data_IF_779731212638
#
_entry.id   IF_779731212638
#
_cell.length_a   1.000
_cell.length_b   1.000
_cell.length_c   1.000
_cell.angle_alpha   90.00
_cell.angle_beta   90.00
_cell.angle_gamma   90.00
#
_symmetry.space_group_name_H-M   'P 1'
#
loop_
_entity.id
_entity.type
_entity.pdbx_description
1 polymer ?
#
# COMPACT_ATOMS: atom_id res chain seq x y z
N UNK A 1 6.09 2.79 -14.47
CA UNK A 1 5.80 2.30 -15.74
C UNK A 1 4.37 1.49 -15.82
N UNK A 2 3.55 1.29 -16.38
CA UNK A 2 2.16 0.28 -16.81
C UNK A 2 2.83 -1.05 -16.74
N UNK A 3 3.66 -1.47 -17.24
CA UNK A 3 3.86 -2.56 -17.15
C UNK A 3 4.14 -3.62 -16.34
N UNK A 4 5.02 -3.45 -15.43
CA UNK A 4 4.96 -3.73 -14.06
C UNK A 4 4.17 -4.46 -13.59
N UNK A 5 3.18 -3.27 -13.04
CA UNK A 5 1.06 -3.76 -12.71
C UNK A 5 0.53 -4.82 -13.53
N UNK A 6 0.94 -4.43 -14.66
CA UNK A 6 0.19 -5.02 -15.63
C UNK A 6 0.51 -6.56 -15.98
N UNK A 7 1.92 -6.73 -15.65
CA UNK A 7 2.61 -8.34 -15.23
C UNK A 7 1.87 -8.90 -13.95
N UNK A 8 2.00 -7.75 -13.17
CA UNK A 8 1.35 -8.84 -11.52
C UNK A 8 0.39 -9.05 -11.29
N UNK A 9 -0.75 -7.80 -11.86
CA UNK A 9 -1.99 -8.67 -12.55
C UNK A 9 -2.55 -10.28 -12.93
N UNK A 10 -1.47 -9.85 -14.50
CA UNK A 10 -1.70 -11.26 -15.18
C UNK A 10 -0.97 -12.16 -14.89
N UNK A 11 0.14 -12.25 -14.12
CA UNK A 11 0.78 -13.55 -13.38
C UNK A 11 0.44 -14.18 -11.94
N UNK A 12 0.15 -12.97 -11.31
CA UNK A 12 -0.19 -13.05 -9.77
C UNK A 12 -2.00 -12.85 -9.33
N UNK A 13 -2.25 -12.34 -10.05
CA UNK A 13 -4.40 -11.95 -9.69
C UNK A 13 -3.93 -11.17 -8.72
N UNK A 14 -2.66 -10.35 -8.62
CA UNK A 14 -3.23 -9.04 -7.61
C UNK A 14 -3.91 -7.94 -8.09
N UNK A 15 -5.16 -7.26 -7.76
CA UNK A 15 -6.49 -6.28 -7.95
C UNK A 15 -6.04 -5.08 -8.17
N UNK A 16 -4.99 -4.65 -8.91
CA UNK A 16 -4.31 -3.31 -9.13
C UNK A 16 -5.40 -2.41 -10.01
N UNK A 17 -5.68 -1.61 -9.74
CA UNK A 17 -6.09 -0.23 -10.18
C UNK A 17 -5.19 0.43 -11.59
N UNK A 18 -6.10 1.51 -11.79
CA UNK A 18 -5.42 2.14 -13.06
C UNK A 18 -4.33 3.40 -12.86
N UNK A 19 -3.22 3.43 -13.19
CA UNK A 19 -2.11 4.44 -12.70
C UNK A 19 -1.37 3.70 -11.65
N UNK A 20 -1.49 2.70 -10.95
CA UNK A 20 -0.77 2.29 -9.88
C UNK A 20 1.13 2.42 -10.41
N UNK A 21 1.56 2.88 -9.25
CA UNK A 21 3.16 2.55 -9.92
C UNK A 21 3.69 1.67 -8.76
N UNK A 22 4.29 0.48 -9.50
CA UNK A 22 5.16 -0.51 -8.02
C UNK A 22 6.21 -0.20 -8.35
N UNK A 23 7.35 0.27 -7.55
CA UNK A 23 8.87 -0.04 -7.85
C UNK A 23 9.03 -1.39 -7.79
N UNK A 24 9.90 -1.85 -8.80
CA UNK A 24 10.71 -3.60 -8.79
C UNK A 24 11.05 -3.81 -7.59
N UNK A 25 11.25 -2.77 -6.89
CA UNK A 25 12.15 -3.62 -5.32
C UNK A 25 10.84 -3.29 -4.13
N UNK A 26 9.91 -3.11 -4.27
CA UNK A 26 9.07 -3.15 -3.42
C UNK A 26 8.30 -4.86 -3.33
N UNK A 27 7.99 -5.31 -2.42
CA UNK A 27 7.46 -7.01 -2.24
C UNK A 27 6.49 -7.05 -1.98
N UNK A 28 5.68 -7.54 -2.68
CA UNK A 28 3.95 -7.67 -2.44
C UNK A 28 4.05 -9.21 -2.54
N UNK A 29 3.01 -9.93 -1.88
CA UNK A 29 2.92 -10.98 -1.49
C UNK A 29 2.46 -11.61 -2.31
N UNK A 30 3.74 -12.54 -3.52
CA UNK A 30 3.78 -13.11 -4.30
C UNK A 30 3.79 -14.39 -4.25
N UNK A 31 3.97 -15.03 -3.01
CA UNK A 31 4.18 -16.58 -2.79
C UNK A 31 2.79 -17.36 -2.23
N UNK A 32 2.52 -16.76 -1.47
CA UNK A 32 1.41 -16.97 -0.49
C UNK A 32 -0.38 -16.90 -0.65
N UNK A 33 -0.23 -15.43 -0.91
CA UNK A 33 -1.61 -14.80 -1.33
C UNK A 33 -1.37 -13.60 -2.37
N UNK A 34 -1.17 -13.78 -3.71
CA UNK A 34 -1.30 -12.14 -4.00
C UNK A 34 -2.37 -11.97 -5.08
N UNK A 35 -3.33 -12.79 -4.90
CA UNK A 35 -4.90 -12.39 -5.19
C UNK A 35 -5.48 -11.05 -3.83
N UNK A 36 -4.90 -11.62 -2.74
CA UNK A 36 -5.87 -10.47 -1.59
C UNK A 36 -4.57 -9.35 -1.87
N UNK A 37 -3.81 -8.79 -2.42
CA UNK A 37 -3.48 -7.79 -2.61
C UNK A 37 -4.00 -6.80 -3.35
N UNK A 38 -4.85 -5.62 -2.73
CA UNK A 38 -5.68 -4.53 -3.53
C UNK A 38 -5.11 -3.48 -3.40
N UNK A 39 -4.91 -2.86 -4.44
CA UNK A 39 -4.00 -1.15 -4.76
C UNK A 39 -5.11 -0.50 -5.31
N UNK A 40 -5.84 0.58 -5.21
CA UNK A 40 -6.46 1.00 -5.86
C UNK A 40 -5.54 2.57 -6.92
N UNK A 41 -6.45 2.88 -7.56
CA UNK A 41 -5.93 4.08 -8.96
C UNK A 41 -4.92 4.91 -8.34
N UNK A 42 -3.79 4.59 -9.06
CA UNK A 42 -3.02 5.90 -9.05
C UNK A 42 -2.09 6.11 -7.50
N UNK A 43 -2.14 4.75 -7.30
CA UNK A 43 -1.12 4.35 -5.78
C UNK A 43 -0.31 4.46 -6.18
N UNK A 44 0.56 4.68 -5.46
CA UNK A 44 2.65 4.65 -5.61
C UNK A 44 3.06 3.80 -4.00
N UNK A 45 3.24 2.60 -4.82
CA UNK A 45 3.92 2.16 -3.47
C UNK A 45 6.17 2.07 -4.28
N UNK A 46 6.79 2.62 -3.01
CA UNK A 46 8.07 3.03 -3.41
C UNK A 46 8.64 1.32 -2.90
N UNK A 47 10.37 2.03 -3.22
CA UNK A 47 11.08 1.09 -2.94
C UNK A 47 11.59 0.73 -1.61
N UNK A 48 11.27 -0.92 -1.20
CA UNK A 48 11.35 -1.76 -0.21
C UNK A 48 9.98 -1.63 0.75
N UNK A 49 8.99 -1.27 0.29
CA UNK A 49 8.06 -1.33 0.67
C UNK A 49 7.54 -2.61 0.77
N UNK A 50 6.82 -3.33 1.89
CA UNK A 50 6.18 -4.54 2.15
C UNK A 50 5.20 -4.33 1.88
N UNK A 51 3.84 -4.99 1.09
CA UNK A 51 2.60 -5.41 1.09
C UNK A 51 2.27 -6.70 1.53
N UNK A 52 1.61 -6.49 2.64
CA UNK A 52 1.50 -8.39 2.85
C UNK A 52 0.25 -8.59 3.24
N UNK A 53 -0.46 -9.78 2.44
CA UNK A 53 -1.93 -10.66 2.54
C UNK A 53 -1.93 -11.84 3.22
N UNK A 54 -1.09 -12.26 3.85
CA UNK A 54 -1.05 -13.44 5.18
C UNK A 54 0.14 -13.30 6.42
N UNK A 55 -0.64 -14.04 7.47
CA UNK A 55 0.23 -14.04 8.84
C UNK A 55 1.19 -15.28 8.89
N UNK A 56 2.45 -15.12 8.80
CA UNK A 56 3.24 -17.02 9.36
C UNK A 56 2.69 -17.33 10.76
N UNK A 57 3.21 -15.82 11.53
CA UNK A 57 2.59 -16.58 12.89
C UNK A 57 1.06 -16.60 13.35
N UNK A 58 0.31 -15.91 12.97
CA UNK A 58 -1.10 -16.27 13.50
C UNK A 58 -1.62 -17.55 12.31
N UNK A 59 -1.38 -18.02 11.30
CA UNK A 59 -1.31 -19.15 10.19
C UNK A 59 -2.75 -18.12 9.35
N UNK A 60 -2.52 -17.16 9.03
CA UNK A 60 -3.83 -16.71 8.19
C UNK A 60 -3.41 -16.13 7.14
N UNK A 61 -4.31 -16.52 6.11
CA UNK A 61 -4.17 -15.54 4.42
C UNK A 61 -5.64 -14.50 4.64
N UNK A 62 -5.35 -13.55 4.91
CA UNK A 62 -5.77 -12.48 4.49
C UNK A 62 -5.83 -11.40 3.83
N UNK A 63 -6.91 -10.58 3.03
CA UNK A 63 -6.52 -9.79 1.92
C UNK A 63 -6.70 -8.53 2.79
N UNK A 64 -5.06 -7.31 2.08
CA UNK A 64 -4.98 -5.87 2.37
C UNK A 64 -5.15 -5.09 1.41
N UNK A 65 -5.72 -4.22 2.29
CA UNK A 65 -6.36 -3.38 0.96
C UNK A 65 -5.93 -1.50 1.33
N UNK A 66 -5.35 -1.40 0.21
CA UNK A 66 -4.89 0.13 0.02
C UNK A 66 -5.39 0.67 -0.99
N UNK A 67 -6.20 1.72 -0.46
CA UNK A 67 -7.11 2.70 -1.08
C UNK A 67 -6.47 3.55 -2.86
N UNK A 68 -6.74 4.08 -3.39
CA UNK A 68 -6.42 4.82 -4.26
C UNK A 68 -5.63 6.40 -4.02
N UNK A 69 -4.46 7.02 -4.87
CA UNK A 69 -4.02 8.24 -4.25
C UNK A 69 -3.47 7.63 -3.15
N UNK A 70 -3.06 6.89 -2.89
CA UNK A 70 -2.33 6.66 -1.60
C UNK A 70 -0.54 6.61 -2.26
N UNK A 71 0.24 7.23 -1.29
CA UNK A 71 1.33 7.05 -1.39
C UNK A 71 2.23 6.13 -0.31
N UNK A 72 2.95 4.55 -0.43
CA UNK A 72 3.54 3.63 0.62
C UNK A 72 4.95 4.11 0.57
N UNK A 73 5.44 4.52 1.72
CA UNK A 73 7.09 4.91 1.74
C UNK A 73 7.75 3.79 1.32
N UNK A 74 9.14 4.57 1.12
CA UNK A 74 10.43 4.29 1.23
C UNK A 74 10.26 2.60 2.38
N UNK A 75 10.78 1.25 2.24
CA UNK A 75 10.89 0.33 3.36
C UNK A 75 9.61 0.48 4.40
N UNK A 76 8.23 1.06 3.97
CA UNK A 76 7.20 0.95 4.59
C UNK A 76 6.88 -0.29 4.56
N UNK A 77 6.17 -0.61 6.31
CA UNK A 77 5.55 -2.37 6.05
C UNK A 77 3.81 -1.72 6.45
N UNK A 78 3.39 -2.69 5.46
CA UNK A 78 1.83 -2.96 5.60
C UNK A 78 1.56 -3.80 5.86
N UNK A 79 1.21 -4.51 6.75
CA UNK A 79 0.36 -5.70 8.00
C UNK A 79 -0.30 -5.92 7.55
N UNK A 80 -0.39 -7.84 6.93
CA UNK A 80 -1.50 -8.24 6.81
C UNK A 80 -3.29 -8.14 7.31
N UNK A 81 -3.83 -7.67 6.13
CA UNK A 81 -5.10 -7.34 7.03
C UNK A 81 -5.13 -6.17 7.24
N UNK A 82 -4.58 -5.06 6.93
CA UNK A 82 -4.85 -3.61 7.18
C UNK A 82 -5.25 -3.04 6.23
N UNK A 83 -5.98 -1.70 6.37
CA UNK A 83 -7.07 -1.38 5.33
C UNK A 83 -6.53 0.22 5.28
N UNK A 84 -6.34 0.25 4.02
CA UNK A 84 -5.84 1.70 3.78
C UNK A 84 -6.54 2.67 2.98
N UNK A 85 -7.38 3.78 3.73
CA UNK A 85 -7.91 4.30 3.11
C UNK A 85 -7.62 5.03 1.82
N UNK A 86 -8.50 6.30 1.28
CA UNK A 86 -7.70 6.84 0.14
C UNK A 86 -6.94 8.26 0.55
N UNK A 87 -6.16 8.60 -0.62
CA UNK A 87 -5.41 9.72 -0.59
C UNK A 87 -5.02 9.60 1.43
N UNK A 88 -3.82 8.84 1.46
CA UNK A 88 -3.10 8.63 2.69
C UNK A 88 -1.75 8.38 1.76
N UNK A 89 -0.90 9.34 3.08
CA UNK A 89 0.65 8.61 2.74
C UNK A 89 1.04 8.47 4.08
N UNK A 90 1.43 7.18 3.82
CA UNK A 90 2.42 6.40 5.02
C UNK A 90 4.11 6.85 4.79
N UNK A 91 4.23 7.21 6.10
CA UNK A 91 5.86 7.56 6.20
C UNK A 91 6.96 6.51 5.60
N UNK A 92 8.43 7.09 4.96
CA UNK A 92 9.47 6.21 5.04
C UNK A 92 9.31 5.22 6.27
N UNK A 93 9.58 4.47 6.01
CA UNK A 93 10.02 3.21 7.08
C UNK A 93 9.28 2.81 8.10
N UNK A 94 7.95 3.34 7.89
CA UNK A 94 6.72 3.28 8.89
C UNK A 94 6.37 1.89 8.94
N UNK A 95 5.95 1.51 10.10
CA UNK A 95 5.14 0.10 9.97
C UNK A 95 3.51 0.16 10.71
N UNK A 96 2.67 -0.09 9.68
CA UNK A 96 1.18 0.20 9.25
C UNK A 96 0.62 -1.05 10.17
N UNK A 97 -0.06 -1.18 11.72
CA UNK A 97 -0.45 -2.10 11.92
C UNK A 97 -2.09 -2.53 12.34
N UNK A 98 -2.85 -1.09 11.89
CA UNK A 98 -4.10 -0.71 11.85
C UNK A 98 -4.53 0.12 10.94
N UNK A 99 -5.72 -0.12 10.74
CA UNK A 99 -6.43 0.25 9.50
C UNK A 99 -5.98 2.24 9.68
N UNK A 100 -6.25 2.27 8.67
CA UNK A 100 -5.89 3.64 7.96
C UNK A 100 -7.12 5.09 7.65
N UNK A 101 -7.72 5.81 7.78
CA UNK A 101 -9.28 6.26 7.55
C UNK A 101 -8.11 7.44 6.21
N UNK A 102 -9.16 8.09 5.20
CA UNK A 102 -9.11 8.41 4.40
C UNK A 102 -8.19 9.75 4.65
N UNK A 103 -7.57 10.62 3.83
CA UNK A 103 -7.03 12.17 4.03
C UNK A 103 -6.23 12.33 5.29
N UNK A 104 -4.89 11.25 5.29
CA UNK A 104 -4.17 11.35 6.56
C UNK A 104 -2.88 10.85 6.32
N UNK A 105 -1.92 11.52 6.76
CA UNK A 105 -0.60 11.32 7.24
C UNK A 105 -0.21 10.42 8.34
N UNK A 106 0.45 8.87 8.12
CA UNK A 106 0.95 8.29 9.38
C UNK A 106 2.28 7.86 9.25
N UNK A 107 3.16 7.85 10.12
CA UNK A 107 4.17 7.44 10.60
C UNK A 107 4.79 7.14 11.27
N UNK A 108 5.68 5.91 11.94
CA UNK A 108 6.54 5.68 12.63
C UNK A 108 5.63 4.10 13.16
N UNK A 109 6.39 3.50 13.95
CA UNK A 109 6.54 2.26 14.03
C UNK A 109 6.02 1.95 15.52
N UNK A 110 4.79 1.35 15.66
CA UNK A 110 3.60 1.80 14.67
C UNK A 110 3.41 2.83 14.31
N UNK A 111 2.76 3.21 13.09
CA UNK A 111 2.46 3.95 12.74
C UNK A 111 1.24 4.61 13.07
N UNK A 112 1.44 6.22 13.76
CA UNK A 112 0.62 6.67 14.10
C UNK A 112 -0.16 8.15 12.90
N UNK A 113 -1.49 8.63 13.08
CA UNK A 113 -1.65 9.93 12.21
C UNK A 113 -1.25 10.86 12.67
N UNK A 114 -0.35 11.70 12.00
CA UNK A 114 0.01 12.75 12.20
C UNK A 114 -1.10 14.29 11.88
N UNK A 115 -0.95 13.80 10.83
CA UNK A 115 -1.89 15.20 10.06
C UNK A 115 -3.43 14.53 8.94
N UNK A 116 -4.11 15.32 9.05
CA UNK A 116 -5.39 14.69 8.25
C UNK A 116 -5.46 16.09 7.73
N UNK A 117 -6.98 15.97 6.83
CA UNK A 117 -7.21 16.72 5.86
C UNK A 117 -6.33 16.61 4.72
N UNK A 118 -5.35 16.38 4.34
CA UNK A 118 -5.04 16.38 3.33
C UNK A 118 -5.44 15.63 2.25
N UNK A 119 -4.69 16.21 1.00
CA UNK A 119 -5.38 15.79 -0.44
C UNK A 119 -4.28 15.32 -1.09
N UNK A 120 -4.37 14.34 -1.97
CA UNK A 120 -3.04 13.35 -2.87
C UNK A 120 -3.54 13.04 -4.00
N UNK A 121 -2.86 13.69 -5.10
CA UNK A 121 -3.12 12.94 -6.31
C UNK A 121 -2.16 12.36 -7.00
N UNK A 122 -2.38 11.36 -7.58
CA UNK A 122 -1.25 10.54 -8.57
C UNK A 122 0.65 10.72 -7.69
N UNK A 123 0.24 10.37 -7.06
CA UNK A 123 1.47 10.34 -5.44
C UNK A 123 1.95 11.56 -5.01
N UNK A 124 1.68 12.80 -5.07
CA UNK A 124 1.58 14.02 -4.55
C UNK A 124 0.53 14.90 -3.94
N UNK A 125 0.83 15.61 -2.56
CA UNK A 125 -0.30 16.12 -1.94
C UNK A 125 -0.23 17.54 -2.44
N UNK A 126 -1.47 17.15 -2.61
CA UNK A 126 -2.05 19.06 -2.88
C UNK A 126 -2.50 19.75 -2.20
N UNK A 127 -1.91 20.09 -1.13
CA UNK A 127 -2.34 21.20 0.06
C UNK A 127 -1.55 21.12 0.77
N UNK A 128 -0.24 21.23 0.21
CA UNK A 128 1.01 21.54 1.32
C UNK A 128 1.29 23.08 1.51
#
# INVERSE_FOLDING_TARGET
TNAYPAFLRKRYGMDLGDGVRIAHKAHLDKSVNPKGIHIGDRTWVLNGAFIMAHDHCRSLIIDTYIGKDCVIGVNAIIMPGVKIGNEVVIGSGSVVTKDIPNNCIAVGNPAKIIKTDIHVYNGKIQNV
#
